data_IF_955063765868
#
_entry.id   IF_955063765868
#
_cell.length_a   1.000
_cell.length_b   1.000
_cell.length_c   1.000
_cell.angle_alpha   90.00
_cell.angle_beta   90.00
_cell.angle_gamma   90.00
#
_symmetry.space_group_name_H-M   'P 1'
#
loop_
_entity.id
_entity.type
_entity.pdbx_description
1 polymer ?
#
# COMPACT_ATOMS: atom_id res chain seq x y z
N UNK A 1 -8.48 9.06 13.61
CA UNK A 1 -8.92 8.81 13.46
C UNK A 1 -8.42 8.94 12.26
N UNK A 2 -8.10 8.81 11.80
CA UNK A 2 -8.10 8.04 10.75
C UNK A 2 -7.54 8.59 9.70
N UNK A 3 -7.64 7.96 8.46
CA UNK A 3 -7.24 8.89 7.92
C UNK A 3 -8.01 10.10 6.82
N UNK A 4 -7.70 11.18 6.65
CA UNK A 4 -8.96 11.92 5.72
C UNK A 4 -8.08 11.69 4.37
N UNK A 5 -9.65 11.79 3.84
CA UNK A 5 -9.81 11.41 2.30
C UNK A 5 -8.33 11.95 1.78
N UNK A 6 -7.73 13.21 1.65
CA UNK A 6 -6.80 13.73 1.25
C UNK A 6 -5.48 13.39 1.50
N UNK A 7 -5.29 12.65 2.59
CA UNK A 7 -4.16 11.80 3.07
C UNK A 7 -3.86 10.39 2.45
N UNK A 8 -4.85 9.81 2.24
CA UNK A 8 -5.34 8.39 2.33
C UNK A 8 -3.99 8.07 1.75
N UNK A 9 -3.38 8.28 0.32
CA UNK A 9 -2.66 7.30 0.00
C UNK A 9 -1.37 7.98 0.43
N UNK A 10 -0.89 9.00 0.80
CA UNK A 10 0.23 9.13 1.85
C UNK A 10 0.69 8.55 2.93
N UNK A 11 -0.64 8.13 3.73
CA UNK A 11 -0.55 7.31 4.86
C UNK A 11 -0.29 5.98 4.79
N UNK A 12 -0.88 5.42 3.28
CA UNK A 12 -0.78 4.21 3.08
C UNK A 12 0.32 3.76 2.80
N UNK A 13 0.81 4.72 2.03
CA UNK A 13 1.83 4.26 1.06
C UNK A 13 3.20 4.21 2.40
N UNK A 14 3.21 5.67 3.72
CA UNK A 14 4.22 5.32 4.54
C UNK A 14 3.73 3.63 5.61
N UNK A 15 2.51 3.56 5.62
CA UNK A 15 2.59 2.30 6.18
C UNK A 15 3.01 0.66 5.41
N UNK A 16 2.66 0.71 3.99
CA UNK A 16 3.08 0.53 3.16
C UNK A 16 4.89 -0.08 3.18
N UNK A 17 5.30 0.74 3.24
CA UNK A 17 6.67 0.91 3.24
C UNK A 17 7.39 0.34 4.33
N UNK A 18 6.71 0.87 5.67
CA UNK A 18 7.02 0.30 6.75
C UNK A 18 6.99 -1.49 6.91
N UNK A 19 6.05 -1.92 6.42
CA UNK A 19 5.39 -3.57 6.08
C UNK A 19 6.90 -4.17 5.31
N UNK A 20 7.11 -3.11 4.40
CA UNK A 20 7.69 -3.42 3.76
C UNK A 20 9.55 -3.99 4.15
N UNK A 21 9.61 -2.76 5.11
CA UNK A 21 11.28 -2.98 5.78
C UNK A 21 10.82 -4.15 6.92
N UNK A 22 9.96 -4.34 7.57
CA UNK A 22 9.85 -5.42 8.36
C UNK A 22 9.66 -6.94 7.93
N UNK A 23 9.69 -7.26 6.51
CA UNK A 23 9.84 -7.96 5.87
C UNK A 23 11.13 -8.40 5.21
N UNK A 24 12.00 -7.14 4.94
CA UNK A 24 13.19 -7.17 4.39
C UNK A 24 14.01 -7.34 5.73
N UNK A 25 13.80 -7.12 7.17
CA UNK A 25 14.61 -7.08 8.31
C UNK A 25 14.30 -8.78 8.50
N UNK A 26 13.41 -9.26 8.37
CA UNK A 26 12.77 -10.55 8.67
C UNK A 26 12.33 -10.54 10.15
N UNK A 27 11.57 -9.49 10.53
CA UNK A 27 10.72 -9.09 11.54
C UNK A 27 9.21 -9.42 11.17
N UNK A 28 9.27 -10.44 11.52
CA UNK A 28 8.40 -11.42 10.97
C UNK A 28 7.83 -12.53 12.06
N UNK A 29 8.57 -12.86 12.91
CA UNK A 29 8.50 -14.40 13.72
C UNK A 29 7.30 -14.56 14.66
N UNK A 30 6.75 -13.26 14.93
CA UNK A 30 5.67 -13.99 16.35
C UNK A 30 4.37 -13.07 15.75
N UNK A 31 4.31 -13.24 14.41
CA UNK A 31 2.84 -12.59 13.75
C UNK A 31 1.70 -13.31 14.09
N UNK A 32 0.38 -12.90 14.19
CA UNK A 32 -0.62 -13.55 14.25
C UNK A 32 -0.92 -13.76 13.74
N UNK A 33 -2.63 -14.31 13.62
CA UNK A 33 -3.07 -14.63 12.50
C UNK A 33 -4.09 -14.36 11.78
N UNK A 34 -4.15 -12.78 12.57
CA UNK A 34 -4.95 -11.67 11.73
C UNK A 34 -3.28 -10.97 11.47
N UNK A 35 -2.21 -10.56 11.82
CA UNK A 35 -1.36 -10.11 11.05
C UNK A 35 -0.89 -10.95 9.71
N UNK A 36 -1.23 -12.54 9.52
CA UNK A 36 -0.62 -13.29 8.30
C UNK A 36 -1.72 -12.96 7.51
N UNK A 37 -3.46 -13.12 7.98
CA UNK A 37 -4.09 -12.47 7.12
C UNK A 37 -4.17 -11.38 6.01
N UNK A 38 -3.51 -10.26 7.24
CA UNK A 38 -3.75 -8.75 6.94
C UNK A 38 -2.28 -9.02 5.40
N UNK A 39 -0.97 -9.79 6.02
CA UNK A 39 -0.08 -9.91 4.86
C UNK A 39 -0.88 -10.40 3.50
N UNK A 40 -1.59 -11.51 3.46
CA UNK A 40 -2.12 -11.84 2.21
C UNK A 40 -3.12 -10.79 1.57
N UNK A 41 -3.67 -10.16 2.50
CA UNK A 41 -4.67 -9.16 1.76
C UNK A 41 -3.80 -7.90 1.09
N UNK A 42 -2.63 -7.45 1.71
CA UNK A 42 -1.73 -6.90 1.13
C UNK A 42 -1.13 -7.70 -0.19
N UNK A 43 -0.83 -8.41 -0.47
CA UNK A 43 -0.45 -9.22 -1.62
C UNK A 43 -1.53 -9.25 -2.58
N UNK A 44 -2.60 -9.53 -1.89
CA UNK A 44 -3.63 -9.58 -3.03
C UNK A 44 -4.00 -7.94 -3.56
N UNK A 45 -4.17 -7.32 -2.92
CA UNK A 45 -4.06 -5.85 -3.05
C UNK A 45 -3.25 -4.86 -3.96
N UNK A 46 -2.21 -5.75 -3.69
CA UNK A 46 -0.82 -5.11 -4.61
C UNK A 46 -0.77 -5.81 -6.18
N UNK A 47 -1.51 -7.03 -6.67
CA UNK A 47 -1.54 -7.41 -7.40
C UNK A 47 -2.58 -6.92 -8.32
N UNK A 48 -3.92 -7.03 -7.44
CA UNK A 48 -4.95 -5.84 -8.03
C UNK A 48 -4.55 -4.56 -8.66
N UNK A 49 -3.54 -3.58 -7.58
CA UNK A 49 -2.71 -2.45 -8.19
C UNK A 49 -1.54 -2.76 -9.43
N UNK A 50 -1.15 -3.67 -9.73
CA UNK A 50 -0.28 -4.00 -11.21
C UNK A 50 -1.25 -4.28 -11.65
N UNK A 51 -2.32 -4.86 -11.88
CA UNK A 51 -2.80 -4.72 -12.96
C UNK A 51 -3.81 -3.70 -13.33
N UNK A 52 -3.84 -2.47 -12.54
CA UNK A 52 -4.57 -0.96 -13.00
C UNK A 52 -3.33 0.20 -13.06
N UNK A 53 -2.19 -0.68 -13.66
CA UNK A 53 -0.91 0.04 -13.60
C UNK A 53 -1.36 1.18 -14.61
N UNK A 54 -1.79 0.70 -16.14
CA UNK A 54 -2.04 2.21 -16.91
C UNK A 54 -3.23 2.89 -16.30
N UNK A 55 -4.16 2.86 -15.51
CA UNK A 55 -4.85 3.63 -16.03
C UNK A 55 -4.40 4.42 -14.31
N UNK A 56 -3.44 3.56 -13.40
CA UNK A 56 -2.79 4.32 -12.37
C UNK A 56 -2.26 5.62 -12.70
N UNK A 57 -1.35 5.18 -13.88
CA UNK A 57 -0.71 5.59 -14.51
C UNK A 57 -0.97 6.88 -15.39
N UNK A 58 -2.03 6.75 -15.89
CA UNK A 58 -2.77 7.74 -16.15
C UNK A 58 -3.62 9.22 -15.64
N UNK A 59 -4.04 8.28 -14.62
CA UNK A 59 -4.33 9.26 -13.35
C UNK A 59 -3.33 10.08 -12.73
N UNK A 60 -2.07 9.43 -12.53
CA UNK A 60 -1.10 9.99 -11.57
C UNK A 60 -0.54 11.18 -12.89
N UNK A 61 -0.62 11.17 -13.60
CA UNK A 61 -0.12 12.14 -15.41
C UNK A 61 -1.39 12.92 -15.04
N UNK A 62 -2.60 12.90 -15.32
CA UNK A 62 -3.39 13.99 -15.03
C UNK A 62 -3.41 15.08 -14.06
N UNK A 63 -3.59 14.19 -12.75
CA UNK A 63 -3.35 15.05 -11.55
C UNK A 63 -2.10 15.98 -11.45
N UNK A 64 -0.75 15.57 -12.01
CA UNK A 64 -0.04 16.48 -12.29
C UNK A 64 0.30 16.92 -12.99
N UNK A 65 -0.54 17.29 -14.10
CA UNK A 65 -0.26 18.41 -14.99
C UNK A 65 -1.78 19.55 -14.91
N UNK A 66 -2.25 19.04 -13.81
CA UNK A 66 -3.65 19.93 -13.29
C UNK A 66 -2.57 20.99 -12.14
N UNK A 67 -1.64 21.06 -11.88
CA UNK A 67 -0.72 21.65 -11.21
C UNK A 67 -0.05 22.61 -11.08
#
# INVERSE_FOLDING_TARGET
>A
MGNKSYCRFENTAADLRDCLNAIHRGDTDDLSSYEIDGLKSIMRMANDLVEMEDDVTELISNLETQV
#
